data_IF_437267565020
#
_entry.id   IF_437267565020
#
_cell.length_a   1.000
_cell.length_b   1.000
_cell.length_c   1.000
_cell.angle_alpha   90.00
_cell.angle_beta   90.00
_cell.angle_gamma   90.00
#
_symmetry.space_group_name_H-M   'P 1'
#
loop_
_entity.id
_entity.type
_entity.pdbx_description
1 polymer ?
#
# COMPACT_ATOMS: atom_id res chain seq x y z
N UNK A 1 3.12 -42.50 16.77
CA UNK A 1 4.52 -42.35 16.73
C UNK A 1 5.25 -41.65 15.58
N UNK A 2 4.00 -41.27 14.54
CA UNK A 2 4.45 -39.83 13.30
C UNK A 2 4.68 -38.78 13.90
N UNK A 3 3.48 -38.80 14.68
CA UNK A 3 3.82 -36.85 15.29
C UNK A 3 4.96 -36.65 15.96
N UNK A 4 5.47 -37.45 16.44
CA UNK A 4 6.92 -37.40 17.49
C UNK A 4 8.00 -37.07 16.57
N UNK A 5 8.19 -38.05 15.45
CA UNK A 5 9.15 -37.75 14.12
C UNK A 5 9.16 -36.13 13.34
N UNK A 6 8.14 -35.97 13.55
CA UNK A 6 8.17 -34.17 12.69
C UNK A 6 8.52 -33.32 13.56
N UNK A 7 8.34 -33.77 14.95
CA UNK A 7 8.95 -32.51 16.02
C UNK A 7 10.27 -32.66 16.24
N UNK A 8 10.78 -34.03 16.06
CA UNK A 8 12.39 -33.97 16.14
C UNK A 8 12.81 -33.58 14.54
N UNK A 9 12.25 -33.99 14.08
CA UNK A 9 12.95 -33.61 12.48
C UNK A 9 13.16 -31.76 12.51
N UNK A 10 12.30 -31.28 12.71
CA UNK A 10 12.20 -30.09 12.97
C UNK A 10 12.81 -29.46 14.21
N UNK A 11 12.90 -30.01 14.94
CA UNK A 11 14.28 -29.31 16.42
C UNK A 11 15.65 -30.01 15.65
N UNK A 12 15.68 -31.10 14.62
CA UNK A 12 16.98 -31.17 14.35
C UNK A 12 17.74 -30.05 13.20
N UNK A 13 16.74 -29.99 13.00
CA UNK A 13 17.01 -28.44 11.77
C UNK A 13 17.73 -27.41 12.25
N UNK A 14 16.63 -26.87 13.72
CA UNK A 14 17.61 -26.33 14.41
C UNK A 14 19.07 -25.89 14.89
N UNK A 15 19.19 -27.40 15.00
CA UNK A 15 21.23 -27.74 15.73
C UNK A 15 21.78 -27.58 14.83
N UNK A 16 21.79 -27.88 13.47
CA UNK A 16 22.84 -27.89 12.28
C UNK A 16 23.56 -26.90 12.00
N UNK A 17 23.53 -25.43 12.32
CA UNK A 17 23.83 -24.39 12.20
C UNK A 17 24.76 -24.12 12.98
N UNK A 18 25.78 -24.26 12.80
CA UNK A 18 27.33 -23.85 13.71
C UNK A 18 27.85 -22.95 12.19
N UNK A 19 27.60 -21.77 12.79
CA UNK A 19 27.72 -20.30 11.91
C UNK A 19 27.52 -19.18 12.86
N UNK A 20 28.56 -18.50 12.53
CA UNK A 20 28.90 -17.20 13.11
C UNK A 20 27.54 -15.70 13.15
N UNK A 21 27.55 -15.22 14.86
CA UNK A 21 26.52 -14.57 14.50
C UNK A 21 25.18 -14.76 13.97
N UNK A 22 24.28 -15.48 14.60
CA UNK A 22 23.12 -16.14 14.28
C UNK A 22 21.57 -15.34 15.12
N UNK A 23 20.90 -14.58 14.55
CA UNK A 23 19.68 -14.25 15.16
C UNK A 23 18.31 -15.09 14.60
N UNK A 24 17.58 -15.30 15.58
CA UNK A 24 16.02 -16.11 15.55
C UNK A 24 15.73 -15.28 15.99
N UNK A 25 14.03 -14.62 15.47
CA UNK A 25 13.26 -13.95 15.91
C UNK A 25 11.75 -14.75 15.59
N UNK A 26 10.62 -14.72 16.68
CA UNK A 26 9.41 -15.00 16.48
C UNK A 26 8.69 -13.49 16.75
N UNK A 27 7.73 -13.33 16.65
CA UNK A 27 7.13 -11.68 16.23
C UNK A 27 5.29 -11.76 15.97
N UNK A 28 4.57 -11.28 16.88
CA UNK A 28 3.13 -11.04 16.20
C UNK A 28 2.74 -10.27 15.28
N UNK A 29 1.58 -9.88 14.93
CA UNK A 29 0.93 -8.83 14.89
C UNK A 29 -0.32 -8.72 14.94
N UNK A 30 -1.10 -8.42 16.09
CA UNK A 30 -2.33 -8.95 16.40
C UNK A 30 -3.45 -7.56 16.09
N UNK A 31 -4.31 -6.94 15.34
CA UNK A 31 -4.53 -5.70 14.95
C UNK A 31 -6.08 -6.20 14.90
N UNK A 32 -6.75 -6.46 15.48
CA UNK A 32 -8.55 -5.80 15.91
C UNK A 32 -9.10 -4.42 15.53
N UNK A 33 -10.09 -4.35 14.44
CA UNK A 33 -10.41 -2.53 14.27
C UNK A 33 -11.96 -2.98 13.72
N UNK A 34 -12.19 -2.01 15.08
CA UNK A 34 -13.74 -1.98 14.80
C UNK A 34 -14.04 -0.26 14.00
N UNK A 35 -15.03 -0.43 13.05
CA UNK A 35 -15.21 0.43 12.07
C UNK A 35 -16.73 0.31 12.02
N UNK A 36 -17.25 1.84 12.26
CA UNK A 36 -18.55 2.78 11.80
C UNK A 36 -18.44 2.67 10.74
N UNK A 37 -19.19 2.75 9.62
CA UNK A 37 -19.49 3.14 8.04
C UNK A 37 -20.21 3.49 7.61
N UNK A 38 -20.51 4.91 7.39
CA UNK A 38 -21.32 5.72 7.10
C UNK A 38 -21.42 6.88 5.49
N UNK A 39 -20.40 6.01 4.78
CA UNK A 39 -19.99 6.29 3.54
C UNK A 39 -18.25 6.33 3.49
N UNK A 40 -18.16 5.38 3.79
CA UNK A 40 -16.50 5.08 3.07
C UNK A 40 -16.51 4.69 1.95
N UNK A 41 -15.54 5.17 1.31
CA UNK A 41 -14.79 4.74 -0.26
C UNK A 41 -16.56 4.96 -1.24
N UNK A 42 -17.39 5.56 -0.92
CA UNK A 42 -18.63 5.72 -2.01
C UNK A 42 -19.66 6.33 -0.47
N UNK A 43 -20.38 7.51 -1.45
CA UNK A 43 -21.49 8.22 -0.87
C UNK A 43 -22.55 7.18 -0.81
N UNK A 44 -23.59 7.37 0.56
CA UNK A 44 -24.26 6.51 0.30
C UNK A 44 -26.14 6.98 0.26
N UNK A 45 -27.35 6.64 0.01
CA UNK A 45 -28.28 7.40 -0.33
C UNK A 45 -28.33 7.66 0.76
N UNK A 46 -29.56 8.76 1.05
CA UNK A 46 -30.61 9.52 2.42
C UNK A 46 -31.36 8.29 2.66
N UNK A 47 -31.62 7.83 3.47
CA UNK A 47 -31.77 6.89 4.64
C UNK A 47 -31.07 5.69 4.79
N UNK A 48 -30.20 5.72 4.09
CA UNK A 48 -29.14 4.52 4.48
C UNK A 48 -28.33 4.18 5.77
N UNK A 49 -28.78 2.99 6.22
CA UNK A 49 -28.18 2.35 7.63
C UNK A 49 -26.69 1.98 7.14
N UNK A 50 -26.27 2.80 8.42
CA UNK A 50 -24.72 2.45 8.91
C UNK A 50 -24.22 1.21 9.12
N UNK A 51 -22.98 0.84 8.39
CA UNK A 51 -22.43 -0.59 8.68
C UNK A 51 -21.94 -0.42 9.72
N UNK A 52 -21.81 -1.18 10.96
CA UNK A 52 -20.60 -1.55 11.73
C UNK A 52 -20.06 -3.27 11.88
N UNK A 53 -19.01 -3.06 11.67
CA UNK A 53 -18.14 -4.71 11.98
C UNK A 53 -16.51 -4.54 12.61
N UNK A 54 -16.13 -5.82 12.96
CA UNK A 54 -15.14 -5.65 13.57
C UNK A 54 -14.04 -6.81 12.62
N UNK A 55 -12.86 -6.22 12.15
CA UNK A 55 -12.14 -6.77 11.43
C UNK A 55 -10.80 -6.89 12.21
N UNK A 56 -10.32 -7.88 11.94
CA UNK A 56 -9.30 -8.69 12.73
C UNK A 56 -8.19 -8.94 11.94
N UNK A 57 -6.72 -8.69 11.83
CA UNK A 57 -5.39 -9.58 11.46
C UNK A 57 -4.83 -10.30 12.57
N UNK A 58 -4.51 -11.25 12.25
CA UNK A 58 -3.66 -12.32 13.20
C UNK A 58 -2.10 -12.52 12.35
N UNK A 59 -1.11 -11.74 12.70
CA UNK A 59 -0.26 -12.62 11.79
C UNK A 59 0.97 -12.79 12.90
N UNK A 60 1.85 -13.92 12.61
CA UNK A 60 2.81 -14.70 13.30
C UNK A 60 4.03 -14.50 12.30
N UNK A 61 5.37 -14.38 12.54
CA UNK A 61 6.26 -13.73 11.99
C UNK A 61 7.84 -14.84 12.27
N UNK A 62 8.34 -15.43 11.75
CA UNK A 62 9.52 -16.13 11.62
C UNK A 62 10.81 -15.28 11.25
N UNK A 63 11.48 -14.58 11.31
CA UNK A 63 12.69 -14.25 10.94
C UNK A 63 14.33 -15.04 11.32
N UNK A 64 14.95 -15.26 10.91
CA UNK A 64 16.29 -15.60 11.03
C UNK A 64 17.66 -14.98 9.81
N UNK A 65 18.28 -14.60 10.34
CA UNK A 65 19.68 -14.05 10.10
C UNK A 65 21.14 -14.05 10.39
N UNK A 66 21.55 -14.65 9.57
CA UNK A 66 22.94 -14.64 9.63
C UNK A 66 24.26 -13.50 8.88
N UNK A 67 25.42 -13.70 8.59
CA UNK A 67 25.71 -12.60 8.09
C UNK A 67 26.24 -12.49 6.46
N UNK A 68 25.70 -13.49 5.80
CA UNK A 68 25.63 -13.75 4.51
C UNK A 68 24.08 -13.98 3.91
N UNK A 69 23.34 -14.58 4.73
CA UNK A 69 21.78 -15.15 4.69
C UNK A 69 20.94 -14.55 5.08
N UNK A 70 19.59 -14.24 5.14
CA UNK A 70 18.74 -14.34 5.43
C UNK A 70 17.32 -15.08 5.27
N UNK A 71 16.09 -14.98 5.65
CA UNK A 71 15.06 -15.90 5.56
C UNK A 71 14.19 -15.45 6.79
N UNK A 72 13.09 -15.44 5.66
CA UNK A 72 11.89 -14.86 6.27
C UNK A 72 10.32 -15.30 6.51
N UNK A 73 9.60 -15.69 6.84
CA UNK A 73 8.17 -16.20 6.83
C UNK A 73 7.08 -15.62 7.57
N UNK A 74 5.87 -14.74 6.95
CA UNK A 74 4.62 -14.56 7.84
C UNK A 74 3.64 -14.96 7.17
N UNK A 75 3.17 -15.47 8.13
CA UNK A 75 1.62 -15.98 7.35
C UNK A 75 0.59 -15.46 8.04
N UNK A 76 -0.63 -15.07 7.42
CA UNK A 76 -1.24 -14.08 8.12
C UNK A 76 -3.00 -15.14 8.25
N UNK A 77 -4.02 -14.34 9.48
CA UNK A 77 -5.41 -14.38 8.96
C UNK A 77 -5.90 -13.14 8.97
N UNK A 78 -6.61 -12.95 8.21
CA UNK A 78 -7.68 -12.08 7.91
C UNK A 78 -8.99 -11.94 7.77
N UNK A 79 -9.79 -11.69 8.72
CA UNK A 79 -11.16 -12.01 9.32
C UNK A 79 -12.02 -10.98 9.31
N UNK A 80 -13.84 -11.26 9.59
CA UNK A 80 -14.56 -10.10 10.48
C UNK A 80 -15.29 -11.08 11.18
N UNK A 81 -14.88 -10.55 12.67
CA UNK A 81 -15.68 -11.30 13.79
C UNK A 81 -17.15 -11.90 13.54
N UNK A 82 -17.69 -12.98 13.78
CA UNK A 82 -18.91 -13.77 13.27
C UNK A 82 -18.58 -14.18 12.08
N UNK A 83 -17.70 -14.33 11.30
CA UNK A 83 -17.51 -14.53 9.88
C UNK A 83 -17.17 -16.61 10.10
N UNK A 84 -16.62 -16.80 10.59
CA UNK A 84 -16.25 -18.39 11.46
C UNK A 84 -17.53 -18.40 12.10
N UNK A 85 -17.96 -19.55 12.09
CA UNK A 85 -19.10 -20.08 13.51
C UNK A 85 -18.04 -21.07 14.86
N UNK A 86 -18.89 -20.26 15.81
CA UNK A 86 -18.45 -20.65 17.39
C UNK A 86 -18.08 -22.36 17.34
N UNK A 87 -18.26 -23.11 16.50
CA UNK A 87 -18.05 -24.67 16.32
C UNK A 87 -17.79 -24.77 14.70
N UNK A 88 -16.34 -24.10 15.08
CA UNK A 88 -16.07 -24.91 13.47
C UNK A 88 -15.64 -25.88 13.30
N UNK A 89 -16.57 -26.70 11.85
CA UNK A 89 -16.59 -27.41 11.19
C UNK A 89 -15.76 -26.75 9.99
N UNK A 90 -15.77 -27.89 8.88
CA UNK A 90 -14.45 -27.08 7.81
C UNK A 90 -15.53 -26.30 7.44
N UNK A 91 -14.49 -25.26 7.71
CA UNK A 91 -14.56 -24.22 6.91
C UNK A 91 -14.48 -23.65 5.45
N UNK A 92 -15.39 -23.10 4.61
CA UNK A 92 -15.54 -22.53 3.46
C UNK A 92 -14.41 -21.21 3.12
N UNK A 93 -14.15 -20.39 4.55
CA UNK A 93 -14.13 -19.32 4.17
C UNK A 93 -12.63 -19.06 4.84
N UNK A 94 -11.61 -20.12 4.03
CA UNK A 94 -10.45 -19.85 4.82
C UNK A 94 -9.39 -18.28 4.25
N UNK A 95 -9.55 -17.41 5.34
CA UNK A 95 -8.55 -16.64 5.39
C UNK A 95 -7.43 -16.55 5.17
N UNK A 96 -6.76 -17.54 5.63
CA UNK A 96 -5.64 -18.06 6.34
C UNK A 96 -4.49 -17.75 4.90
N UNK A 97 -3.31 -16.77 4.92
CA UNK A 97 -2.40 -16.64 3.66
C UNK A 97 -0.90 -16.57 4.18
N UNK A 98 -0.45 -16.82 3.04
CA UNK A 98 1.26 -16.39 3.45
C UNK A 98 1.42 -15.15 2.71
N UNK A 99 1.42 -14.53 3.68
CA UNK A 99 1.89 -13.04 3.45
C UNK A 99 3.09 -12.63 3.21
N UNK A 100 4.30 -13.07 3.79
CA UNK A 100 5.65 -12.99 3.09
C UNK A 100 6.28 -14.56 3.16
N UNK A 101 7.32 -15.19 2.15
CA UNK A 101 8.27 -15.67 2.26
C UNK A 101 9.06 -15.25 1.35
N UNK A 102 10.60 -15.28 1.94
CA UNK A 102 11.71 -14.31 1.08
C UNK A 102 13.18 -15.47 2.05
N UNK A 103 13.88 -15.17 1.11
CA UNK A 103 15.73 -15.04 1.57
C UNK A 103 16.12 -14.19 0.75
N UNK A 104 17.09 -13.40 1.54
CA UNK A 104 18.25 -13.11 1.12
C UNK A 104 19.33 -13.53 1.52
N UNK A 105 20.16 -13.13 0.21
CA UNK A 105 22.15 -13.61 0.10
C UNK A 105 22.68 -11.59 0.00
N UNK A 106 23.99 -12.35 0.71
CA UNK A 106 24.52 -10.79 0.38
C UNK A 106 26.15 -11.51 0.31
N UNK A 107 26.35 -10.69 -1.08
CA UNK A 107 27.54 -10.87 -2.13
C UNK A 107 28.97 -10.25 -1.24
N UNK A 108 28.69 -9.39 -0.57
CA UNK A 108 29.81 -8.44 -0.31
C UNK A 108 30.50 -7.11 -0.84
N UNK A 109 30.50 -5.97 -0.71
CA UNK A 109 30.84 -4.66 -1.56
C UNK A 109 29.25 -4.26 -1.32
N UNK A 110 28.67 -4.16 -0.25
CA UNK A 110 27.17 -3.56 -0.47
C UNK A 110 26.07 -4.30 -1.34
N UNK A 111 26.39 -5.31 -2.47
CA UNK A 111 25.49 -5.77 -2.98
C UNK A 111 25.07 -7.66 -1.84
N UNK A 112 23.42 -7.36 -2.70
CA UNK A 112 22.44 -8.21 -2.22
C UNK A 112 21.44 -8.70 -2.69
N UNK A 113 20.81 -9.92 -2.70
CA UNK A 113 19.74 -10.53 -3.46
C UNK A 113 18.36 -10.92 -2.93
N UNK A 114 17.30 -10.40 -3.09
CA UNK A 114 16.20 -10.96 -2.06
C UNK A 114 15.10 -11.56 -3.25
N UNK A 115 14.80 -12.96 -2.57
CA UNK A 115 14.06 -13.54 -3.56
C UNK A 115 12.80 -14.33 -2.65
N UNK A 116 11.56 -13.77 -3.49
CA UNK A 116 10.46 -14.57 -2.92
C UNK A 116 9.03 -13.74 -2.92
N UNK A 117 8.11 -14.12 -1.73
CA UNK A 117 6.88 -13.12 -1.55
C UNK A 117 7.55 -12.10 -0.54
N UNK A 118 7.57 -10.93 -0.80
CA UNK A 118 7.57 -9.56 -0.09
C UNK A 118 7.20 -8.37 -0.34
N UNK A 119 7.07 -7.17 0.60
CA UNK A 119 6.54 -6.13 0.29
C UNK A 119 7.75 -5.40 -0.09
N UNK A 120 7.21 -4.58 -1.21
CA UNK A 120 7.70 -3.67 -2.24
C UNK A 120 7.53 -2.20 -1.63
N UNK A 121 8.27 -1.48 -0.72
CA UNK A 121 8.13 -0.16 -0.40
C UNK A 121 9.17 0.93 -0.71
N UNK A 122 8.52 1.97 -1.17
CA UNK A 122 10.23 2.43 -1.51
C UNK A 122 9.46 4.22 -1.07
N UNK A 123 10.20 5.02 -1.02
CA UNK A 123 10.04 7.02 -0.44
C UNK A 123 9.28 6.96 0.16
N UNK A 124 7.89 7.60 0.01
CA UNK A 124 6.56 8.22 0.39
C UNK A 124 5.86 6.92 0.29
N UNK A 125 6.05 5.82 -0.13
CA UNK A 125 5.03 4.90 -0.97
C UNK A 125 3.74 5.42 -1.95
N UNK A 126 4.15 6.58 -2.53
CA UNK A 126 3.02 7.02 -3.34
C UNK A 126 3.13 6.08 -5.01
N UNK A 127 4.04 5.35 -5.29
CA UNK A 127 3.98 4.61 -6.67
C UNK A 127 4.13 3.18 -6.12
N UNK A 128 4.84 2.92 -5.48
CA UNK A 128 5.11 1.12 -4.52
C UNK A 128 4.98 1.05 -2.93
N UNK A 129 4.11 0.40 -2.31
CA UNK A 129 3.91 0.50 -0.82
C UNK A 129 3.60 -0.75 -0.53
N UNK A 130 3.63 -0.63 0.82
CA UNK A 130 2.81 -2.07 1.44
C UNK A 130 1.57 -2.23 2.01
N UNK A 131 0.85 -0.91 1.79
CA UNK A 131 -0.22 -1.23 1.85
C UNK A 131 -0.75 -1.58 3.63
N UNK A 132 0.39 -1.48 4.29
CA UNK A 132 -0.09 -1.76 6.20
C UNK A 132 -1.25 -0.95 6.44
N UNK A 133 -2.05 -0.10 6.42
CA UNK A 133 -2.91 -0.09 6.45
C UNK A 133 -4.38 -0.98 6.34
N UNK A 134 -4.35 -1.58 4.96
CA UNK A 134 -5.69 -2.43 4.88
C UNK A 134 -4.59 -3.85 5.88
N UNK A 135 -5.98 -4.58 6.08
CA UNK A 135 -5.58 -5.64 7.08
C UNK A 135 -4.86 -6.84 6.43
N UNK A 136 -5.09 -7.35 5.27
CA UNK A 136 -4.45 -7.86 4.43
C UNK A 136 -2.82 -7.44 3.94
N UNK A 137 -2.46 -6.26 3.51
CA UNK A 137 -1.20 -5.78 3.09
C UNK A 137 -0.84 -5.90 1.65
N UNK A 138 -0.15 -5.44 1.03
CA UNK A 138 0.08 -5.53 -0.37
C UNK A 138 1.76 -6.42 -0.48
N UNK A 139 1.79 -7.72 -1.12
CA UNK A 139 2.96 -8.13 -1.41
C UNK A 139 2.69 -8.79 -3.06
N UNK A 140 4.44 -8.71 -3.54
CA UNK A 140 4.69 -9.30 -4.74
C UNK A 140 5.75 -10.80 -4.86
N UNK A 141 5.77 -11.36 -5.56
CA UNK A 141 6.48 -12.40 -5.74
C UNK A 141 7.43 -12.10 -6.73
N UNK A 142 8.95 -11.71 -5.86
CA UNK A 142 9.42 -10.66 -6.84
C UNK A 142 11.00 -11.50 -6.52
N UNK A 143 11.87 -11.37 -7.55
CA UNK A 143 13.25 -11.23 -7.47
C UNK A 143 13.79 -10.12 -7.26
N UNK A 144 14.74 -9.32 -6.55
CA UNK A 144 15.51 -8.23 -6.19
C UNK A 144 16.69 -8.36 -6.02
N UNK A 145 17.59 -7.42 -7.41
CA UNK A 145 19.52 -7.18 -7.11
C UNK A 145 19.18 -5.90 -6.25
N UNK A 146 19.79 -5.84 -5.27
CA UNK A 146 20.47 -4.55 -4.28
C UNK A 146 22.02 -4.23 -4.00
N UNK A 147 21.98 -3.31 -4.40
CA UNK A 147 23.40 -2.68 -3.74
C UNK A 147 23.08 -1.36 -2.64
N UNK A 148 23.69 -0.86 -1.84
CA UNK A 148 24.06 -0.49 -0.82
C UNK A 148 25.29 -0.09 -0.37
N UNK A 149 25.84 1.35 -0.58
CA UNK A 149 27.40 1.81 0.04
C UNK A 149 27.12 2.59 1.57
N UNK A 150 28.17 3.02 1.82
CA UNK A 150 28.24 3.61 2.94
C UNK A 150 27.73 5.04 2.73
N UNK A 151 27.84 5.93 1.71
CA UNK A 151 27.96 7.14 0.83
C UNK A 151 26.12 7.57 0.97
N UNK A 152 25.56 6.29 1.64
CA UNK A 152 23.84 6.37 1.24
C UNK A 152 23.42 5.82 -0.09
N UNK A 153 23.92 5.69 -1.26
CA UNK A 153 23.67 5.22 -2.17
C UNK A 153 22.94 3.94 -2.38
N UNK A 154 21.50 4.11 -2.58
CA UNK A 154 21.02 2.93 -2.68
C UNK A 154 20.50 1.88 -4.15
N UNK A 155 20.68 1.17 -4.53
CA UNK A 155 19.88 0.86 -6.17
C UNK A 155 19.01 -0.36 -6.02
N UNK A 156 17.96 -0.45 -6.27
CA UNK A 156 17.37 -1.84 -6.38
C UNK A 156 16.82 -2.14 -7.80
N UNK A 157 16.92 -3.22 -8.18
CA UNK A 157 16.27 -3.90 -9.57
C UNK A 157 15.49 -4.66 -9.46
N UNK A 158 14.44 -4.89 -9.37
CA UNK A 158 13.32 -5.90 -9.33
C UNK A 158 12.70 -6.36 -10.47
N UNK A 159 12.75 -8.02 -10.53
CA UNK A 159 11.79 -8.31 -11.60
C UNK A 159 10.60 -9.75 -11.06
N UNK A 160 9.26 -9.14 -11.37
CA UNK A 160 7.86 -10.06 -10.81
C UNK A 160 7.51 -10.50 -11.62
N UNK A 161 7.10 -11.81 -11.62
CA UNK A 161 6.39 -12.45 -13.04
C UNK A 161 5.10 -13.41 -12.12
N UNK A 162 3.94 -13.42 -12.73
CA UNK A 162 2.71 -13.72 -12.47
C UNK A 162 2.36 -14.63 -13.57
N UNK A 163 1.98 -15.83 -12.80
CA UNK A 163 0.51 -16.66 -13.43
C UNK A 163 -0.41 -17.75 -12.40
N UNK A 164 -1.27 -18.14 -13.03
CA UNK A 164 -2.37 -18.45 -12.57
C UNK A 164 -2.08 -19.83 -11.53
N UNK A 165 -1.39 -20.73 -12.34
CA UNK A 165 -0.51 -22.13 -11.99
C UNK A 165 0.32 -22.73 -13.07
N UNK A 166 0.70 -23.62 -13.09
CA UNK A 166 1.63 -24.42 -13.44
C UNK A 166 0.93 -24.79 -14.62
N UNK A 167 1.30 -24.23 -16.21
CA UNK A 167 1.00 -24.40 -17.06
C UNK A 167 2.58 -25.12 -17.65
N UNK A 168 2.37 -25.65 -18.63
CA UNK A 168 3.23 -26.88 -19.86
C UNK A 168 3.34 -26.14 -21.22
N UNK A 169 1.77 -25.10 -21.29
CA UNK A 169 1.52 -25.31 -22.77
C UNK A 169 1.22 -24.03 -23.11
N UNK A 170 1.17 -23.33 -22.53
CA UNK A 170 0.81 -21.71 -22.71
C UNK A 170 1.56 -20.54 -21.28
N UNK A 171 1.52 -19.56 -21.73
CA UNK A 171 1.73 -18.45 -20.39
C UNK A 171 0.78 -17.58 -20.52
N UNK A 172 -0.23 -17.60 -20.42
CA UNK A 172 -1.56 -16.91 -20.41
C UNK A 172 -1.60 -17.00 -18.80
N UNK A 173 -1.94 -15.57 -18.53
CA UNK A 173 -2.59 -15.09 -16.96
C UNK A 173 -3.63 -14.17 -16.82
N UNK A 174 -4.74 -15.06 -16.36
CA UNK A 174 -5.40 -14.48 -16.29
C UNK A 174 -6.28 -13.94 -15.02
N UNK A 175 -6.37 -12.56 -15.45
CA UNK A 175 -5.75 -11.18 -13.88
C UNK A 175 -7.88 -11.58 -12.87
N UNK A 176 -8.72 -12.07 -13.93
CA UNK A 176 -9.86 -12.40 -13.01
C UNK A 176 -10.00 -13.26 -12.12
N UNK A 177 -9.10 -14.48 -12.65
CA UNK A 177 -9.08 -15.80 -11.53
C UNK A 177 -8.58 -15.81 -10.47
N UNK A 178 -7.68 -14.44 -9.61
CA UNK A 178 -7.24 -14.62 -8.71
C UNK A 178 -7.90 -13.96 -7.30
N UNK A 179 -9.31 -14.33 -7.42
CA UNK A 179 -10.72 -13.97 -6.58
C UNK A 179 -10.59 -11.98 -6.24
N UNK A 180 -9.29 -11.65 -6.91
CA UNK A 180 -9.34 -10.15 -7.10
C UNK A 180 -10.59 -9.63 -7.95
N UNK A 181 -12.20 -8.69 -7.35
CA UNK A 181 -12.57 -8.48 -8.02
C UNK A 181 -12.03 -7.51 -9.17
N UNK A 182 -10.58 -7.26 -9.35
CA UNK A 182 -10.50 -6.09 -9.72
C UNK A 182 -8.69 -6.17 -10.92
N UNK A 183 -9.17 -6.49 -11.76
CA UNK A 183 -8.26 -6.94 -12.78
C UNK A 183 -7.16 -5.98 -12.80
N UNK A 184 -7.49 -4.80 -13.11
CA UNK A 184 -6.14 -3.39 -13.39
C UNK A 184 -5.10 -3.62 -12.13
N UNK A 185 -5.44 -4.21 -10.69
CA UNK A 185 -4.11 -4.37 -10.23
C UNK A 185 -3.18 -6.07 -10.45
N UNK A 186 -3.82 -6.71 -10.93
CA UNK A 186 -3.02 -7.73 -11.39
C UNK A 186 -2.49 -7.71 -12.93
N UNK A 187 -0.72 -7.44 -12.92
CA UNK A 187 -0.11 -7.28 -13.90
C UNK A 187 0.99 -9.14 -13.80
N UNK A 188 0.87 -9.15 -15.24
CA UNK A 188 1.37 -10.36 -15.51
C UNK A 188 3.18 -10.06 -14.94
N UNK A 189 3.98 -9.25 -15.58
CA UNK A 189 5.34 -8.83 -15.51
C UNK A 189 5.29 -7.79 -15.28
N UNK A 190 6.22 -7.39 -13.79
CA UNK A 190 7.11 -6.19 -13.74
C UNK A 190 8.46 -6.23 -13.45
N UNK A 191 8.78 -5.06 -14.10
CA UNK A 191 10.55 -4.88 -14.05
C UNK A 191 10.43 -3.35 -13.56
N UNK A 192 11.51 -3.01 -12.29
CA UNK A 192 11.52 -1.69 -12.38
C UNK A 192 13.21 -1.35 -11.20
N UNK A 193 13.57 -0.13 -11.38
CA UNK A 193 14.68 0.36 -11.06
C UNK A 193 14.43 1.22 -10.44
N UNK A 194 15.16 1.31 -8.79
CA UNK A 194 14.94 2.34 -7.93
C UNK A 194 16.06 2.74 -7.19
N UNK A 195 16.42 3.84 -7.74
CA UNK A 195 17.85 4.60 -7.26
C UNK A 195 17.85 5.51 -6.66
N UNK A 196 18.68 5.70 -5.26
CA UNK A 196 18.25 6.59 -4.05
C UNK A 196 19.37 7.40 -3.56
N UNK A 197 19.68 8.37 -3.21
CA UNK A 197 20.59 9.15 -2.73
C UNK A 197 20.40 9.46 -1.50
N UNK A 198 21.22 9.56 -0.71
CA UNK A 198 21.27 10.50 1.23
C UNK A 198 21.93 11.37 0.80
N UNK A 199 22.18 12.99 0.97
CA UNK A 199 23.06 14.08 1.31
C UNK A 199 22.87 14.24 2.73
N UNK A 200 23.52 15.53 3.23
CA UNK A 200 23.50 15.91 4.89
C UNK A 200 21.90 16.58 4.84
N UNK A 201 21.47 17.02 4.19
CA UNK A 201 20.46 18.04 4.18
C UNK A 201 18.71 17.64 3.08
N UNK A 202 19.63 16.52 2.14
CA UNK A 202 18.54 16.75 0.79
C UNK A 202 18.79 14.67 0.90
N UNK A 203 17.71 14.53 0.18
CA UNK A 203 17.66 12.89 -0.43
C UNK A 203 16.60 13.04 -1.39
N UNK A 204 17.30 11.86 -2.50
CA UNK A 204 16.61 11.84 -3.52
C UNK A 204 16.57 10.60 -4.38
N UNK A 205 15.44 10.07 -4.79
CA UNK A 205 15.18 8.74 -5.16
C UNK A 205 14.71 9.05 -6.96
N UNK A 206 15.22 7.97 -7.94
CA UNK A 206 14.59 8.01 -9.74
C UNK A 206 13.87 7.04 -9.67
N UNK A 207 12.90 6.60 -9.51
CA UNK A 207 11.54 5.39 -9.68
C UNK A 207 11.45 5.21 -11.76
N UNK A 208 11.49 3.93 -12.22
CA UNK A 208 11.60 3.39 -13.44
C UNK A 208 10.91 1.91 -13.31
N UNK A 209 9.49 2.27 -13.80
CA UNK A 209 9.04 1.31 -13.53
C UNK A 209 8.13 0.45 -14.65
N UNK A 210 8.14 -0.66 -15.38
CA UNK A 210 7.29 -1.51 -16.90
C UNK A 210 6.68 -2.41 -15.92
N UNK A 211 5.15 -2.02 -16.44
CA UNK A 211 4.28 -3.01 -15.95
C UNK A 211 3.50 -3.97 -17.36
N UNK A 212 3.96 -5.00 -17.80
CA UNK A 212 3.09 -6.19 -18.44
C UNK A 212 2.00 -6.84 -18.05
N UNK A 213 0.63 -5.97 -18.62
CA UNK A 213 -0.41 -6.68 -18.70
C UNK A 213 -0.58 -7.51 -19.80
N UNK A 214 -1.45 -8.69 -19.31
CA UNK A 214 -2.07 -9.57 -20.28
C UNK A 214 -3.15 -9.06 -21.42
N UNK A 215 -3.10 -9.43 -22.58
CA UNK A 215 -3.89 -8.85 -23.46
C UNK A 215 -5.59 -9.73 -23.18
N UNK A 216 -6.42 -9.22 -23.06
CA UNK A 216 -7.82 -9.49 -22.78
C UNK A 216 -8.49 -9.67 -24.18
N UNK A 217 -9.38 -9.94 -24.49
CA UNK A 217 -10.83 -10.50 -25.69
C UNK A 217 -11.24 -8.72 -25.80
N UNK A 218 -12.36 -8.73 -26.70
CA UNK A 218 -13.26 -7.94 -26.79
C UNK A 218 -14.00 -7.95 -25.47
N UNK A 219 -14.11 -9.41 -25.34
CA UNK A 219 -15.36 -9.65 -23.78
C UNK A 219 -14.50 -8.51 -22.51
N UNK A 220 -13.42 -8.25 -22.57
CA UNK A 220 -12.44 -7.45 -21.52
C UNK A 220 -12.35 -8.77 -20.17
N UNK A 221 -12.30 -9.80 -20.45
CA UNK A 221 -12.49 -10.86 -19.33
C UNK A 221 -11.32 -12.04 -19.73
N UNK A 222 -11.22 -12.45 -21.08
CA UNK A 222 -10.80 -13.74 -21.30
C UNK A 222 -9.46 -13.17 -22.05
N UNK A 223 -8.33 -13.84 -22.27
CA UNK A 223 -7.10 -13.88 -21.95
C UNK A 223 -6.08 -13.94 -23.39
N UNK A 224 -6.28 -13.35 -23.99
CA UNK A 224 -5.44 -13.57 -25.53
C UNK A 224 -3.73 -13.98 -25.07
N UNK A 225 -3.24 -13.96 -26.34
CA UNK A 225 -1.56 -13.88 -26.64
C UNK A 225 -1.63 -12.16 -26.60
N UNK A 226 -0.20 -11.93 -26.02
CA UNK A 226 0.54 -10.89 -25.82
C UNK A 226 0.25 -10.19 -24.77
N UNK A 227 0.68 -9.18 -24.76
CA UNK A 227 1.05 -7.80 -23.62
C UNK A 227 1.04 -6.57 -23.75
N UNK A 228 -0.07 -5.84 -23.02
CA UNK A 228 0.48 -4.41 -23.24
C UNK A 228 1.64 -4.13 -21.90
N UNK A 229 2.54 -2.81 -22.22
CA UNK A 229 2.92 -2.06 -21.12
C UNK A 229 2.73 -1.00 -20.83
N UNK A 230 2.24 -0.55 -19.27
CA UNK A 230 2.87 0.60 -18.91
C UNK A 230 3.91 1.08 -18.50
N UNK A 231 4.50 2.04 -18.48
CA UNK A 231 5.51 2.21 -17.90
C UNK A 231 5.34 3.93 -16.66
N UNK A 232 5.73 3.92 -15.39
CA UNK A 232 5.80 5.20 -14.54
C UNK A 232 7.45 5.20 -14.11
N UNK A 233 7.29 6.23 -14.71
CA UNK A 233 8.67 6.84 -14.16
C UNK A 233 8.93 8.51 -13.09
N UNK A 234 9.75 8.79 -12.76
CA UNK A 234 9.86 9.84 -11.76
C UNK A 234 10.78 9.96 -10.60
N UNK A 235 10.43 10.94 -9.92
CA UNK A 235 11.39 11.04 -8.84
C UNK A 235 11.05 11.97 -7.32
N UNK A 236 11.36 11.23 -6.35
CA UNK A 236 10.67 11.90 -4.69
C UNK A 236 11.98 12.29 -4.04
N UNK A 237 11.84 13.84 -3.73
CA UNK A 237 12.40 14.21 -3.64
C UNK A 237 12.45 14.57 -2.21
N UNK A 238 13.34 14.88 -1.52
CA UNK A 238 13.19 15.37 0.48
C UNK A 238 14.09 16.42 0.40
N UNK A 239 13.62 17.66 1.24
CA UNK A 239 15.11 18.36 1.34
C UNK A 239 14.64 19.19 3.29
N UNK A 240 15.30 19.33 3.78
CA UNK A 240 15.66 19.38 5.25
C UNK A 240 16.55 20.72 5.24
N UNK A 241 16.62 22.08 4.97
CA UNK A 241 17.12 23.06 4.78
C UNK A 241 17.94 23.30 6.36
N UNK A 242 16.63 23.21 7.23
CA UNK A 242 16.77 23.65 8.68
C UNK A 242 16.21 23.47 9.83
N UNK A 243 16.55 23.04 10.69
CA UNK A 243 15.89 22.33 11.81
C UNK A 243 14.28 22.58 11.72
N UNK A 244 13.66 21.30 11.94
CA UNK A 244 12.40 21.34 12.23
C UNK A 244 11.70 21.53 10.06
N UNK A 245 11.95 22.05 9.12
CA UNK A 245 11.25 22.61 7.93
C UNK A 245 11.50 21.39 7.48
N UNK A 246 10.70 20.68 6.60
CA UNK A 246 11.22 19.37 5.47
C UNK A 246 9.72 20.05 4.30
N UNK A 247 10.51 20.18 2.64
CA UNK A 247 9.88 19.58 2.03
C UNK A 247 10.42 18.52 1.35
N UNK A 248 8.85 17.60 1.03
CA UNK A 248 8.56 16.38 0.11
C UNK A 248 8.08 16.85 -1.24
N UNK A 249 8.51 16.38 -2.10
CA UNK A 249 8.32 16.75 -3.50
C UNK A 249 8.09 14.91 -4.43
N UNK A 250 7.07 15.17 -5.11
CA UNK A 250 6.65 14.06 -5.95
C UNK A 250 5.89 14.42 -7.62
N UNK A 251 7.25 14.26 -8.36
CA UNK A 251 6.92 13.71 -9.86
C UNK A 251 7.05 12.83 -10.51
N UNK A 252 5.63 12.81 -10.87
CA UNK A 252 5.71 10.79 -11.69
C UNK A 252 4.88 11.11 -13.14
N UNK A 253 5.35 10.50 -14.18
CA UNK A 253 4.72 10.44 -15.52
C UNK A 253 4.46 9.22 -15.56
N UNK A 254 3.40 8.52 -16.58
CA UNK A 254 3.04 7.43 -16.76
C UNK A 254 2.52 6.95 -18.40
N UNK A 255 3.27 5.92 -19.55
CA UNK A 255 3.11 6.42 -20.50
C UNK A 255 3.37 4.49 -20.99
N UNK A 256 2.52 4.64 -21.95
CA UNK A 256 2.91 3.38 -23.13
C UNK A 256 1.42 2.93 -23.21
N UNK A 257 1.03 1.86 -23.37
CA UNK A 257 -0.73 0.84 -23.95
C UNK A 257 -1.14 0.67 -22.89
N UNK A 258 -2.33 1.35 -22.54
CA UNK A 258 -3.85 0.84 -21.21
C UNK A 258 -4.33 -0.46 -22.49
N UNK A 259 -4.53 -0.11 -22.88
CA UNK A 259 -4.90 -1.54 -23.93
C UNK A 259 -4.28 -1.61 -25.51
N UNK A 260 -4.75 -2.68 -26.13
CA UNK A 260 -3.66 -2.56 -27.35
C UNK A 260 -3.84 -1.06 -28.30
N UNK A 261 -5.40 -0.89 -28.26
CA UNK A 261 -5.54 0.31 -29.09
C UNK A 261 -5.50 1.93 -28.04
N UNK A 262 -5.38 1.71 -26.63
CA UNK A 262 -5.63 3.19 -26.08
C UNK A 262 -3.99 2.95 -25.57
N UNK A 263 -3.64 4.62 -25.87
CA UNK A 263 -2.43 4.72 -25.37
C UNK A 263 -2.88 5.34 -23.81
N UNK A 264 -1.14 4.97 -22.78
CA UNK A 264 -1.81 6.15 -21.48
C UNK A 264 -0.32 7.40 -21.39
N UNK A 265 -1.09 8.13 -21.43
CA UNK A 265 -0.20 9.67 -20.95
C UNK A 265 -1.15 10.53 -19.87
N UNK A 266 0.03 10.19 -18.85
CA UNK A 266 -0.47 10.37 -17.19
C UNK A 266 0.56 10.98 -16.32
N UNK A 267 0.08 12.06 -15.89
CA UNK A 267 1.01 12.37 -14.67
C UNK A 267 0.73 13.06 -13.20
N UNK A 268 1.72 13.22 -12.32
CA UNK A 268 1.41 13.20 -11.04
C UNK A 268 2.22 14.26 -10.43
N UNK A 269 1.88 15.26 -9.89
CA UNK A 269 2.77 16.08 -8.88
C UNK A 269 2.30 16.52 -7.57
N UNK A 270 3.22 16.20 -6.44
CA UNK A 270 2.66 16.63 -5.09
C UNK A 270 4.14 17.15 -4.23
N UNK A 271 3.72 18.67 -3.57
CA UNK A 271 4.31 19.17 -2.76
C UNK A 271 4.03 19.15 -1.38
N UNK A 272 4.56 18.99 -0.34
CA UNK A 272 4.43 19.06 0.71
C UNK A 272 5.18 19.66 1.97
N UNK A 273 4.80 20.64 2.31
CA UNK A 273 5.50 21.48 3.21
C UNK A 273 5.40 21.32 4.72
N UNK A 274 6.33 20.90 5.83
CA UNK A 274 5.76 20.48 7.11
C UNK A 274 6.84 21.62 7.78
N UNK A 275 6.80 22.21 8.98
CA UNK A 275 7.03 22.53 9.91
C UNK A 275 6.96 22.46 11.10
N UNK A 276 8.04 21.63 11.81
CA UNK A 276 7.97 21.59 13.47
C UNK A 276 8.79 22.03 14.36
N UNK A 277 8.21 23.33 14.64
CA UNK A 277 9.10 24.00 16.01
C UNK A 277 9.29 23.84 17.45
N UNK A 278 8.50 22.63 17.91
CA UNK A 278 8.38 21.97 19.12
C UNK A 278 7.71 20.88 19.01
N UNK A 279 6.63 20.44 19.77
CA UNK A 279 5.92 19.46 19.87
C UNK A 279 4.68 19.02 19.05
N UNK A 280 4.06 20.45 18.28
CA UNK A 280 3.58 20.49 17.19
C UNK A 280 3.96 20.38 15.86
N UNK A 281 3.83 19.95 14.87
CA UNK A 281 3.91 19.47 13.46
C UNK A 281 2.43 20.52 12.69
N UNK A 282 2.85 21.28 11.76
CA UNK A 282 2.08 21.89 10.93
C UNK A 282 2.65 21.50 9.53
N UNK A 283 1.26 20.91 8.73
CA UNK A 283 1.60 21.24 7.10
C UNK A 283 0.96 21.37 6.42
N UNK A 284 1.54 21.71 4.81
CA UNK A 284 0.16 22.27 3.99
C UNK A 284 0.90 21.05 2.92
N UNK A 285 0.04 20.52 2.10
CA UNK A 285 0.55 20.10 0.54
C UNK A 285 -0.55 20.34 -0.77
N UNK A 286 -0.38 20.09 -1.25
CA UNK A 286 -0.79 19.94 -2.32
C UNK A 286 -0.69 19.06 -3.54
N UNK A 287 -1.65 18.22 -3.92
CA UNK A 287 -1.04 16.97 -4.79
C UNK A 287 -2.53 16.88 -6.54
N UNK A 288 -1.83 17.20 -7.51
CA UNK A 288 -2.42 16.55 -8.62
C UNK A 288 -2.21 15.58 -8.96
N UNK A 289 -3.21 14.89 -9.51
CA UNK A 289 -3.60 13.36 -10.30
C UNK A 289 -4.05 14.24 -11.67
N UNK A 290 -3.55 13.69 -12.76
CA UNK A 290 -4.16 14.15 -14.06
C UNK A 290 -4.88 12.92 -14.29
N UNK A 291 -6.27 13.84 -15.30
CA UNK A 291 -7.48 13.16 -15.24
C UNK A 291 -8.02 12.85 -16.98
N UNK A 292 -8.77 12.49 -17.61
CA UNK A 292 -9.52 13.08 -18.78
C UNK A 292 -10.47 13.48 -18.38
N UNK A 293 -11.42 13.72 -19.06
CA UNK A 293 -12.68 14.57 -19.91
C UNK A 293 -13.27 13.48 -19.36
N UNK A 294 -14.58 13.69 -18.40
CA UNK A 294 -15.18 12.04 -18.15
C UNK A 294 -16.55 12.17 -19.51
N UNK A 295 -16.54 13.12 -21.21
CA UNK A 295 -17.01 12.77 -22.32
C UNK A 295 -16.59 12.19 -22.99
N UNK A 296 -14.92 12.38 -23.42
CA UNK A 296 -14.01 11.80 -24.70
C UNK A 296 -13.63 10.30 -24.38
N UNK A 297 -13.49 10.09 -25.95
CA UNK A 297 -12.56 8.41 -25.98
C UNK A 297 -11.91 9.30 -27.00
N UNK A 298 -11.12 9.58 -26.96
CA UNK A 298 -9.91 9.95 -28.19
C UNK A 298 -8.88 9.32 -28.26
N UNK A 299 -8.75 8.39 -27.71
CA UNK A 299 -8.28 6.36 -27.54
C UNK A 299 -6.94 6.45 -26.94
N UNK A 300 -6.64 7.60 -26.09
CA UNK A 300 -5.84 8.35 -25.13
C UNK A 300 -6.71 7.66 -23.23
N UNK A 301 -5.50 7.05 -22.53
CA UNK A 301 -6.26 7.43 -21.19
C UNK A 301 -4.95 8.26 -20.39
N UNK A 302 -5.46 9.68 -19.46
CA UNK A 302 -4.91 10.77 -19.08
C UNK A 302 -4.94 10.49 -17.63
N UNK A 303 -5.28 9.79 -17.50
CA UNK A 303 -5.52 9.57 -15.80
C UNK A 303 -4.38 8.73 -15.02
N UNK A 304 -4.44 9.40 -13.89
CA UNK A 304 -2.96 8.51 -13.54
C UNK A 304 -3.17 8.08 -12.51
N UNK A 305 -2.50 6.92 -12.54
CA UNK A 305 -2.82 5.40 -11.66
C UNK A 305 -1.63 5.32 -10.91
N UNK A 306 -1.65 5.67 -9.63
CA UNK A 306 -0.66 4.68 -8.61
C UNK A 306 -0.94 3.75 -7.90
N UNK A 307 -1.05 2.61 -8.54
CA UNK A 307 -1.82 1.13 -9.03
C UNK A 307 -1.18 0.70 -7.36
N UNK A 308 -0.18 0.70 -7.22
CA UNK A 308 0.87 -0.18 -6.28
C UNK A 308 1.25 0.75 -4.96
N UNK A 309 0.51 1.76 -4.82
CA UNK A 309 0.89 2.56 -3.67
C UNK A 309 -0.03 2.52 -2.25
N UNK A 310 0.47 2.82 -1.20
CA UNK A 310 -0.10 3.35 -0.15
C UNK A 310 -1.19 4.23 -0.15
N UNK A 311 -2.40 4.17 -0.82
CA UNK A 311 -3.28 4.94 -1.12
C UNK A 311 -4.02 5.50 -0.07
N UNK A 312 -4.52 4.86 0.19
CA UNK A 312 -5.16 5.51 1.78
C UNK A 312 -4.38 6.46 2.73
N UNK A 313 -2.93 6.75 2.45
CA UNK A 313 -2.15 7.34 3.36
C UNK A 313 -2.18 9.00 2.44
N UNK A 314 -3.00 9.13 1.25
CA UNK A 314 -2.73 9.96 0.14
C UNK A 314 -4.08 10.10 -0.03
N UNK A 315 -4.90 11.93 -0.30
CA UNK A 315 -6.70 12.29 -0.66
C UNK A 315 -7.49 11.55 0.00
N UNK A 316 -7.24 12.25 1.03
CA UNK A 316 -8.30 11.63 2.42
C UNK A 316 -8.37 10.13 2.96
N UNK A 317 -8.46 10.18 3.97
CA UNK A 317 -8.99 8.33 4.82
C UNK A 317 -10.20 8.00 4.41
N UNK A 318 -10.92 8.71 3.66
CA UNK A 318 -12.54 7.50 3.42
C UNK A 318 -12.39 7.07 2.27
N UNK A 319 -11.19 7.61 1.19
CA UNK A 319 -10.68 6.37 0.30
C UNK A 319 -11.73 6.42 -0.79
N UNK A 320 -12.42 7.97 -1.20
CA UNK A 320 -13.66 7.92 -2.18
C UNK A 320 -12.46 8.44 -3.38
N UNK A 321 -11.33 8.96 -3.29
CA UNK A 321 -10.23 9.16 -4.27
C UNK A 321 -8.77 8.19 -4.58
N UNK A 322 -8.84 7.06 -3.92
CA UNK A 322 -7.67 6.09 -4.12
C UNK A 322 -8.02 5.62 -5.16
N UNK A 323 -7.30 4.98 -6.15
CA UNK A 323 -7.05 4.63 -6.88
C UNK A 323 -7.81 3.26 -7.44
N UNK A 324 -8.69 2.48 -6.66
CA UNK A 324 -9.91 1.57 -6.87
C UNK A 324 -10.94 2.78 -6.68
N UNK A 325 -11.11 3.56 -6.81
CA UNK A 325 -12.34 4.36 -6.89
C UNK A 325 -12.46 5.41 -7.60
N UNK A 326 -11.22 6.02 -8.42
CA UNK A 326 -10.97 6.91 -8.59
C UNK A 326 -10.48 6.76 -10.48
N UNK A 327 -10.04 5.66 -10.51
CA UNK A 327 -9.50 5.33 -11.76
C UNK A 327 -9.98 5.56 -13.22
N UNK A 328 -9.45 5.83 -13.98
CA UNK A 328 -10.01 6.10 -15.62
C UNK A 328 -11.21 7.71 -15.52
N UNK A 329 -10.81 8.45 -14.47
CA UNK A 329 -11.29 9.57 -14.20
C UNK A 329 -10.98 10.74 -14.05
N UNK A 330 -11.71 11.69 -14.40
CA UNK A 330 -11.60 13.46 -14.45
C UNK A 330 -10.12 13.81 -13.51
N UNK A 331 -9.15 12.73 -12.92
CA UNK A 331 -8.15 13.48 -12.11
C UNK A 331 -8.61 13.41 -10.72
N UNK A 332 -7.47 14.44 -10.08
CA UNK A 332 -7.82 15.06 -8.84
C UNK A 332 -6.98 16.25 -8.41
N UNK A 333 -7.11 17.64 -7.90
CA UNK A 333 -6.45 18.21 -7.01
C UNK A 333 -6.94 17.85 -5.70
N UNK A 334 -6.00 18.17 -4.70
CA UNK A 334 -6.25 17.80 -2.99
C UNK A 334 -5.12 18.91 -2.74
N UNK A 335 -6.28 19.78 -2.10
CA UNK A 335 -5.13 20.81 -1.34
C UNK A 335 -5.52 20.50 0.32
N UNK A 336 -4.63 20.24 0.78
CA UNK A 336 -4.71 19.93 2.07
C UNK A 336 -3.55 20.89 3.13
N UNK A 337 -4.29 20.92 4.78
CA UNK A 337 -3.53 21.18 5.63
C UNK A 337 -3.42 20.55 6.95
N UNK A 338 -2.70 20.36 7.49
CA UNK A 338 -2.64 19.03 8.49
C UNK A 338 -1.71 19.89 9.77
N UNK A 339 -2.09 18.90 10.93
CA UNK A 339 -1.43 19.56 12.10
C UNK A 339 -1.10 17.98 13.34
N UNK A 340 -0.28 18.06 14.04
CA UNK A 340 0.13 16.97 14.34
C UNK A 340 0.44 17.43 16.23
N UNK A 341 -0.22 17.10 16.99
CA UNK A 341 0.10 18.15 18.14
C UNK A 341 0.78 16.62 19.05
N UNK A 342 1.86 16.50 19.74
CA UNK A 342 1.92 15.42 20.51
C UNK A 342 1.15 16.17 21.93
N UNK A 343 -0.07 15.41 22.70
CA UNK A 343 -0.56 15.67 23.98
C UNK A 343 0.15 15.34 25.14
N UNK A 344 1.09 14.34 25.06
CA UNK A 344 2.09 13.38 26.02
C UNK A 344 3.20 13.60 25.62
N UNK A 345 3.59 12.04 26.46
CA UNK A 345 4.68 11.37 26.30
C UNK A 345 4.40 10.40 25.10
N UNK A 346 3.05 9.91 25.22
CA UNK A 346 2.79 8.74 24.87
C UNK A 346 1.74 8.85 23.80
N UNK A 347 1.31 10.05 23.46
CA UNK A 347 0.18 10.18 22.86
C UNK A 347 0.51 11.41 21.94
N UNK A 348 -0.23 11.50 20.71
CA UNK A 348 -0.55 12.51 19.97
C UNK A 348 -2.12 12.76 19.14
N UNK A 349 -2.34 13.65 18.69
CA UNK A 349 -3.12 14.15 17.86
C UNK A 349 -3.45 14.40 16.62
N UNK A 350 -3.56 14.14 15.43
CA UNK A 350 -3.33 14.68 14.10
C UNK A 350 -5.07 15.00 13.60
N UNK A 351 -4.94 16.05 13.03
CA UNK A 351 -6.01 16.62 11.90
C UNK A 351 -5.59 16.98 10.85
N UNK A 352 -6.42 16.81 10.00
CA UNK A 352 -5.95 16.96 8.56
C UNK A 352 -7.41 17.10 7.83
N UNK A 353 -7.14 18.67 7.03
CA UNK A 353 -8.16 18.84 6.28
C UNK A 353 -8.30 19.17 4.72
N UNK A 354 -8.92 18.47 3.77
CA UNK A 354 -8.98 18.63 2.27
C UNK A 354 -9.88 19.09 1.73
N UNK A 355 -9.46 19.83 0.67
CA UNK A 355 -10.15 20.34 -0.38
C UNK A 355 -9.97 19.60 -1.76
N UNK A 356 -11.03 19.42 -2.26
CA UNK A 356 -11.11 18.33 -3.78
C UNK A 356 -11.69 18.86 -4.73
N UNK A 357 -10.83 19.04 -5.73
CA UNK A 357 -11.50 19.19 -6.91
C UNK A 357 -11.07 18.49 -8.15
N UNK A 358 -11.56 18.09 -9.59
CA UNK A 358 -11.72 17.26 -10.53
C UNK A 358 -10.40 18.35 -11.17
N UNK A 359 -9.25 17.64 -11.79
CA UNK A 359 -8.38 18.12 -12.54
C UNK A 359 -8.92 18.57 -14.02
N UNK A 360 -10.25 17.53 -14.39
CA UNK A 360 -10.26 17.85 -15.65
C UNK A 360 -12.17 18.05 -15.55
N UNK A 361 -12.57 18.48 -16.56
CA UNK A 361 -14.19 18.58 -16.64
C UNK A 361 -15.35 17.54 -16.38
N UNK A 362 -15.97 17.47 -15.52
CA UNK A 362 -16.93 16.66 -15.54
C UNK A 362 -18.04 16.48 -16.12
N UNK A 363 -18.61 15.72 -17.07
CA UNK A 363 -19.96 15.27 -17.59
C UNK A 363 -21.12 15.71 -16.87
N UNK A 364 -22.31 16.19 -17.38
CA UNK A 364 -23.12 16.63 -16.64
C UNK A 364 -23.77 17.79 -15.44
N UNK A 365 -21.71 18.16 -15.28
CA UNK A 365 -21.52 19.87 -14.90
C UNK A 365 -20.53 20.80 -15.40
N UNK A 366 -20.83 22.13 -14.24
CA UNK A 366 -19.63 22.66 -14.53
C UNK A 366 -18.81 23.20 -13.74
N UNK A 367 -19.16 22.73 -12.66
CA UNK A 367 -18.25 22.60 -11.21
C UNK A 367 -17.35 21.60 -10.90
N UNK A 368 -16.06 21.71 -10.55
CA UNK A 368 -15.18 20.57 -10.58
C UNK A 368 -14.77 20.20 -8.79
N UNK A 369 -15.58 21.21 -7.96
CA UNK A 369 -15.33 20.92 -6.65
C UNK A 369 -15.90 20.12 -6.32
N UNK A 370 -15.24 18.52 -6.17
CA UNK A 370 -15.68 17.55 -5.05
C UNK A 370 -16.21 17.58 -3.50
N UNK A 371 -15.65 18.18 -2.88
CA UNK A 371 -15.89 18.08 -1.70
C UNK A 371 -14.75 18.25 -0.70
N UNK A 372 -14.56 18.52 0.54
CA UNK A 372 -14.01 18.98 1.82
C UNK A 372 -14.30 17.41 2.90
N UNK A 373 -12.93 17.26 2.80
CA UNK A 373 -12.49 16.03 4.17
C UNK A 373 -11.94 16.17 5.14
N UNK A 374 -12.38 16.20 6.44
CA UNK A 374 -11.64 16.40 7.56
C UNK A 374 -11.52 15.31 8.26
N UNK A 375 -10.20 14.49 8.69
CA UNK A 375 -9.71 13.98 8.78
C UNK A 375 -9.30 13.91 10.39
N UNK A 376 -9.53 13.07 11.62
CA UNK A 376 -9.03 13.29 12.86
C UNK A 376 -8.44 12.17 13.68
N UNK A 377 -6.93 11.92 13.86
CA UNK A 377 -6.77 10.50 14.42
C UNK A 377 -6.18 10.65 15.88
N UNK A 378 -6.46 9.87 16.85
CA UNK A 378 -5.97 10.16 18.32
C UNK A 378 -5.42 8.81 18.30
N UNK A 379 -3.47 9.39 18.98
CA UNK A 379 -2.87 7.27 18.85
C UNK A 379 -2.08 7.93 20.02
N UNK A 380 -2.48 7.02 20.92
CA UNK A 380 -2.05 6.29 22.45
C UNK A 380 -1.29 4.96 22.60
N UNK A 381 0.32 5.16 23.25
CA UNK A 381 0.81 4.02 23.27
C UNK A 381 0.61 3.81 24.18
N UNK A 382 -0.21 2.23 24.54
CA UNK A 382 -0.47 2.11 25.98
C UNK A 382 0.79 1.33 26.35
N UNK A 383 1.51 0.38 25.71
CA UNK A 383 2.95 -0.30 26.04
C UNK A 383 4.08 -0.68 25.16
N UNK A 384 4.94 -0.46 25.40
CA UNK A 384 6.19 -0.56 23.97
C UNK A 384 5.54 -1.55 22.82
N UNK A 385 4.78 -2.15 23.08
CA UNK A 385 4.24 -3.59 22.05
C UNK A 385 2.44 -3.46 21.51
N UNK A 386 1.85 -2.46 22.32
CA UNK A 386 0.74 -1.97 21.97
C UNK A 386 0.41 -0.63 21.76
N UNK A 387 -0.14 -0.23 20.87
CA UNK A 387 -0.97 1.17 20.12
C UNK A 387 -2.03 1.08 20.20
N UNK A 388 -2.95 1.85 20.34
CA UNK A 388 -4.53 2.21 20.32
C UNK A 388 -4.02 3.36 19.50
N UNK A 389 -5.22 3.66 18.55
CA UNK A 389 -5.79 4.41 17.55
C UNK A 389 -7.27 4.41 17.39
N UNK A 390 -7.49 5.62 17.37
CA UNK A 390 -9.25 6.28 17.28
C UNK A 390 -9.18 7.08 15.75
N UNK A 391 -9.98 6.69 15.35
CA UNK A 391 -9.93 7.67 13.95
C UNK A 391 -11.52 8.39 13.70
N UNK A 392 -11.69 9.48 12.96
CA UNK A 392 -12.99 10.05 12.49
C UNK A 392 -12.76 10.52 11.40
N UNK A 393 -13.34 10.61 10.22
CA UNK A 393 -13.93 10.81 8.97
C UNK A 393 -14.93 11.72 8.60
N UNK A 394 -15.15 12.95 8.22
CA UNK A 394 -15.99 13.68 8.00
C UNK A 394 -16.25 14.05 5.78
N UNK A 395 -16.55 13.37 5.23
CA UNK A 395 -16.94 14.26 3.84
C UNK A 395 -17.90 15.20 3.77
N UNK A 396 -17.69 16.44 2.97
CA UNK A 396 -18.42 17.14 3.03
C UNK A 396 -18.61 17.19 1.43
N UNK A 397 -19.62 16.56 0.81
CA UNK A 397 -19.59 16.00 -0.99
C UNK A 397 -20.05 17.26 -0.87
N UNK A 398 -19.29 17.76 -2.61
CA UNK A 398 -20.11 18.72 -3.15
C UNK A 398 -20.98 17.84 -4.27
N UNK A 399 -21.81 18.66 -4.82
CA UNK A 399 -22.89 18.09 -6.14
C UNK A 399 -21.89 17.61 -6.98
N UNK A 400 -20.92 18.33 -7.64
CA UNK A 400 -20.09 17.56 -8.90
C UNK A 400 -19.37 15.91 -8.28
N UNK A 401 -19.34 15.68 -7.25
CA UNK A 401 -19.54 14.34 -6.59
C UNK A 401 -20.49 13.53 -6.55
N UNK A 402 -21.37 14.25 -6.46
CA UNK A 402 -22.84 13.02 -6.77
C UNK A 402 -22.98 12.85 -7.85
N UNK A 403 -22.47 13.57 -9.43
CA UNK A 403 -22.40 13.82 -10.78
C UNK A 403 -21.58 12.62 -11.07
N UNK A 404 -20.20 13.13 -10.64
CA UNK A 404 -19.56 11.71 -10.67
C UNK A 404 -19.05 10.43 -10.08
N UNK A 405 -20.09 10.36 -8.57
CA UNK A 405 -20.36 8.85 -8.59
C UNK A 405 -21.24 8.19 -8.57
N UNK A 406 -22.08 8.80 -9.71
CA UNK A 406 -23.70 8.61 -10.02
C UNK A 406 -24.50 8.21 -8.78
N UNK A 407 -24.54 9.20 -7.75
CA UNK A 407 -25.17 8.85 -6.62
C UNK A 407 -26.29 10.17 -6.60
N UNK A 408 -27.84 9.61 -6.35
CA UNK A 408 -28.81 10.46 -6.76
C UNK A 408 -29.44 10.85 -4.82
N UNK A 409 -29.65 12.06 -4.10
CA UNK A 409 -29.82 12.14 -2.85
C UNK A 409 -29.03 11.73 -2.09
N UNK A 410 -28.08 11.94 -2.13
CA UNK A 410 -26.82 11.66 -0.76
C UNK A 410 -27.23 11.71 0.34
N UNK A 411 -27.19 10.80 1.54
CA UNK A 411 -27.03 11.65 2.63
C UNK A 411 -26.26 12.33 3.02
N UNK A 412 -26.81 14.19 3.76
CA UNK A 412 -26.02 15.05 4.08
C UNK A 412 -25.14 14.26 5.13
N UNK A 413 -24.85 13.20 5.80
CA UNK A 413 -24.05 12.79 6.65
C UNK A 413 -23.22 11.97 6.37
N UNK A 414 -21.55 11.86 5.66
CA UNK A 414 -21.10 10.97 4.69
C UNK A 414 -19.64 10.75 5.85
N UNK A 415 -19.84 9.85 6.84
CA UNK A 415 -18.63 9.67 7.90
C UNK A 415 -18.12 8.34 8.28
N UNK A 416 -16.91 8.11 8.34
CA UNK A 416 -16.08 6.86 8.98
C UNK A 416 -15.18 7.58 10.63
N UNK A 417 -15.65 6.19 11.22
CA UNK A 417 -15.13 6.16 12.80
C UNK A 417 -14.90 4.62 12.69
N UNK A 418 -13.08 4.91 13.73
CA UNK A 418 -12.71 3.32 13.90
C UNK A 418 -12.18 3.52 15.46
N UNK A 419 -11.60 1.98 15.81
CA UNK A 419 -11.08 2.03 16.78
C UNK A 419 -10.01 0.86 16.30
N UNK A 420 -8.55 0.88 16.78
CA UNK A 420 -7.91 -0.13 16.17
C UNK A 420 -6.74 -0.28 16.93
N UNK A 421 -6.77 -1.29 17.65
CA UNK A 421 -5.44 -1.98 18.55
C UNK A 421 -4.60 -2.69 17.39
N UNK A 422 -2.94 -2.52 18.08
CA UNK A 422 -2.35 -2.79 17.00
C UNK A 422 -1.03 -3.80 18.49
N UNK A 423 -1.13 -4.93 18.45
CA UNK A 423 -0.45 -5.46 19.25
C UNK A 423 0.55 -6.26 18.15
N UNK A 424 1.52 -5.69 19.06
CA UNK A 424 2.88 -6.18 18.17
C UNK A 424 4.26 -6.95 19.67
N UNK A 425 4.44 -7.89 19.81
CA UNK A 425 4.69 -8.60 20.86
C UNK A 425 5.98 -9.64 20.18
N UNK A 426 7.04 -8.86 20.61
CA UNK A 426 7.90 -10.33 20.15
C UNK A 426 7.99 -11.56 20.86
N UNK A 427 8.10 -12.51 20.94
CA UNK A 427 7.66 -13.88 21.44
C UNK A 427 9.24 -14.57 21.88
N UNK A 428 10.44 -14.27 21.25
CA UNK A 428 11.53 -14.59 20.99
C UNK A 428 12.56 -13.97 20.18
N UNK A 429 13.49 -13.51 21.10
CA UNK A 429 14.44 -12.91 20.04
C UNK A 429 15.88 -13.88 20.82
N UNK A 430 16.64 -14.72 19.87
CA UNK A 430 17.64 -15.27 20.29
C UNK A 430 18.68 -14.93 19.48
N UNK A 431 19.61 -15.13 19.86
CA UNK A 431 21.10 -14.30 19.28
C UNK A 431 22.12 -15.09 19.87
N UNK A 432 23.00 -15.92 18.84
CA UNK A 432 24.48 -17.03 19.10
C UNK A 432 25.51 -15.56 19.53
N UNK A 433 25.90 -16.05 20.68
CA UNK A 433 27.05 -15.54 20.90
C UNK A 433 27.94 -15.51 19.99
N UNK A 434 28.58 -14.74 19.33
CA UNK A 434 29.99 -14.40 18.54
C UNK A 434 30.94 -15.69 19.36
N UNK A 435 31.94 -16.98 18.76
CA UNK A 435 32.64 -17.54 19.30
C UNK A 435 33.97 -16.63 19.48
N UNK A 436 34.27 -16.32 20.80
CA UNK A 436 35.75 -15.83 20.89
C UNK A 436 36.61 -16.82 20.57
#
# INVERSE_FOLDING_TARGET
>A
MKNKLQFTIILLLVLVFKGNAQELSIDADIRPRLEYSHGFGNLIPSGADAALFVQQRSRLKFGYKADKFGAYISVQDVSVWGDTPQIAAADGNNSFSLAQAWIDFKFGNGWSTKLGRQALSYDDQRILGGLDWAMQGRFHDAALIQYKNETGLKLDVGFSFNQNGVSRVNTLFDPNNNGNARAVFDYKGMAYLWLHKDWKTFSGSLLFANNSYQNLDTDGQTPIDGTVNRQTFGTHLVAKPTKGLKFALNLYAQTGKFTETVDLAAYNAGLEVTYKPGKTLYGIGAELLSGDDNGGSDGEIKSFFPIFGTNHKFNGYMDYFYVGNHANNVGLQDIYAKVVVKTGTSNSLLAKLHYFSAAEDIAGTNDKYLGTELDVVFTQKILPYATLKIGYSQMFAGDSMEVLKGITNPSGLQNWGWAMLIVKPNFLKWNSKPKE
#
